data_IF_637535732945
#
_entry.id   IF_637535732945
#
_cell.length_a   1.000
_cell.length_b   1.000
_cell.length_c   1.000
_cell.angle_alpha   90.00
_cell.angle_beta   90.00
_cell.angle_gamma   90.00
#
_symmetry.space_group_name_H-M   'P 1'
#
loop_
_entity.id
_entity.type
_entity.pdbx_description
1 polymer ?
#
# COMPACT_ATOMS: atom_id res chain seq x y z
N UNK A 1 -18.20 -3.70 -19.11
CA UNK A 1 -18.03 -2.30 -19.68
C UNK A 1 -17.56 -1.64 -19.07
N UNK A 2 -16.64 -0.30 -19.90
CA UNK A 2 -15.20 0.93 -19.31
C UNK A 2 -16.50 1.79 -18.08
N UNK A 3 -16.23 2.11 -17.05
CA UNK A 3 -16.96 3.21 -16.52
C UNK A 3 -15.51 3.82 -15.77
N UNK A 4 -16.06 5.18 -15.84
CA UNK A 4 -15.72 6.54 -15.33
C UNK A 4 -14.57 6.10 -14.22
N UNK A 5 -13.42 7.03 -13.95
CA UNK A 5 -12.47 6.55 -13.08
C UNK A 5 -11.16 7.23 -12.96
N UNK A 6 -10.39 7.70 -11.62
CA UNK A 6 -9.19 8.58 -11.62
C UNK A 6 -8.02 8.12 -12.60
N UNK A 7 -8.68 6.68 -13.17
CA UNK A 7 -6.76 6.41 -13.77
C UNK A 7 -7.61 6.95 -16.07
N UNK A 8 -8.47 7.29 -15.44
CA UNK A 8 -9.12 7.80 -17.15
C UNK A 8 -9.24 9.31 -17.06
N UNK A 9 -8.71 9.89 -15.94
CA UNK A 9 -8.00 11.49 -16.46
C UNK A 9 -7.12 11.53 -17.40
N UNK A 10 -6.70 11.05 -17.90
CA UNK A 10 -5.15 11.62 -18.32
C UNK A 10 -4.92 10.55 -19.12
N UNK A 11 -6.05 9.87 -20.43
CA UNK A 11 -6.18 8.93 -21.56
C UNK A 11 -5.92 9.50 -22.68
N UNK A 12 -5.02 9.23 -23.51
CA UNK A 12 -5.19 10.01 -24.57
C UNK A 12 -5.95 8.75 -25.79
N UNK A 13 -7.02 9.22 -26.61
CA UNK A 13 -8.30 8.25 -26.96
C UNK A 13 -7.91 8.69 -28.63
N UNK A 14 -7.06 7.59 -28.93
CA UNK A 14 -6.59 6.83 -30.52
C UNK A 14 -7.72 7.07 -31.20
N UNK A 15 -8.89 5.88 -30.99
CA UNK A 15 -9.98 5.65 -31.81
C UNK A 15 -11.14 5.44 -31.11
N UNK A 16 -12.25 6.39 -31.03
CA UNK A 16 -13.47 5.88 -30.55
C UNK A 16 -14.73 5.63 -31.51
N UNK A 17 -15.60 5.16 -30.91
CA UNK A 17 -16.92 5.09 -32.17
C UNK A 17 -17.43 6.34 -31.90
N UNK A 18 -18.61 6.50 -33.15
CA UNK A 18 -19.03 7.50 -33.41
C UNK A 18 -20.17 7.90 -32.41
N UNK A 19 -20.63 6.95 -31.26
CA UNK A 19 -21.24 7.22 -30.40
C UNK A 19 -20.42 8.21 -29.39
N UNK A 20 -19.01 8.49 -29.28
CA UNK A 20 -18.08 9.09 -27.97
C UNK A 20 -18.00 8.72 -26.63
N UNK A 21 -18.17 6.98 -26.98
CA UNK A 21 -17.84 6.58 -25.33
C UNK A 21 -17.12 6.87 -24.56
N UNK A 22 -15.58 6.42 -25.41
CA UNK A 22 -14.77 6.95 -24.13
C UNK A 22 -14.48 8.33 -24.17
N UNK A 23 -15.11 9.10 -25.20
CA UNK A 23 -14.95 10.75 -24.97
C UNK A 23 -15.65 11.16 -23.60
N UNK A 24 -16.66 10.46 -23.56
CA UNK A 24 -17.86 11.14 -22.58
C UNK A 24 -17.46 10.56 -21.36
N UNK A 25 -16.74 9.26 -21.34
CA UNK A 25 -16.02 8.82 -19.94
C UNK A 25 -14.90 9.14 -19.84
N UNK A 26 -14.04 9.45 -20.25
CA UNK A 26 -13.02 10.61 -20.35
C UNK A 26 -13.53 11.62 -19.51
N UNK A 27 -14.33 12.89 -19.69
CA UNK A 27 -14.77 13.32 -19.58
C UNK A 27 -15.49 13.81 -18.03
N UNK A 28 -16.28 12.64 -17.75
CA UNK A 28 -16.54 12.24 -16.53
C UNK A 28 -15.48 12.01 -15.57
N UNK A 29 -14.85 11.36 -16.14
CA UNK A 29 -13.20 10.65 -14.91
C UNK A 29 -12.76 12.53 -14.64
N UNK A 30 -12.37 13.21 -15.61
CA UNK A 30 -12.23 14.45 -14.99
C UNK A 30 -12.11 15.11 -13.64
N UNK A 31 -13.88 14.50 -13.26
CA UNK A 31 -14.05 15.71 -11.94
C UNK A 31 -14.06 14.37 -10.93
N UNK A 32 -13.81 13.41 -10.77
CA UNK A 32 -13.38 12.21 -9.74
C UNK A 32 -12.21 12.39 -9.06
N UNK A 33 -12.20 12.20 -8.16
CA UNK A 33 -11.88 12.68 -6.99
C UNK A 33 -11.12 10.84 -6.00
N UNK A 34 -9.90 11.06 -6.03
CA UNK A 34 -9.51 9.47 -4.99
C UNK A 34 -9.73 9.60 -3.70
N UNK A 35 -10.64 9.08 -2.93
CA UNK A 35 -11.30 8.51 -1.70
C UNK A 35 -11.11 7.32 -1.04
N UNK A 36 -10.56 6.95 -0.01
CA UNK A 36 -10.32 5.55 0.41
C UNK A 36 -11.79 5.43 1.43
N UNK A 37 -12.20 4.60 1.33
CA UNK A 37 -13.39 4.27 2.44
C UNK A 37 -13.04 3.27 3.44
N UNK A 38 -13.78 2.76 4.35
CA UNK A 38 -13.38 1.84 5.26
C UNK A 38 -13.09 0.79 5.04
N UNK A 39 -13.38 0.31 3.97
CA UNK A 39 -13.34 -1.04 3.14
C UNK A 39 -12.18 -1.04 3.15
N UNK A 40 -11.99 0.04 2.32
CA UNK A 40 -10.17 -0.13 1.82
C UNK A 40 -9.33 -0.66 2.57
N UNK A 41 -9.47 1.03 4.11
CA UNK A 41 -8.60 0.84 5.19
C UNK A 41 -8.39 -0.72 5.46
N UNK A 42 -9.73 -1.30 5.83
CA UNK A 42 -9.42 -2.75 6.70
C UNK A 42 -8.85 -3.95 5.33
N UNK A 43 -9.22 -3.84 4.40
CA UNK A 43 -8.38 -4.74 2.89
C UNK A 43 -7.00 -4.07 3.20
N UNK A 44 -6.69 -3.26 3.59
CA UNK A 44 -4.82 -2.95 3.16
C UNK A 44 -4.23 -3.23 4.69
N UNK A 45 -5.14 -2.84 5.73
CA UNK A 45 -4.21 -3.63 7.27
C UNK A 45 -4.78 -4.57 7.59
N UNK A 46 -5.80 -5.61 7.17
CA UNK A 46 -5.73 -6.92 7.34
C UNK A 46 -4.77 -7.41 6.48
N UNK A 47 -4.38 -6.83 5.12
CA UNK A 47 -3.41 -7.40 4.49
C UNK A 47 -1.47 -7.25 4.95
N UNK A 48 -1.42 -6.01 5.05
CA UNK A 48 -0.23 -5.84 6.30
C UNK A 48 0.00 -6.62 7.29
N UNK A 49 -1.27 -7.22 8.03
CA UNK A 49 -1.05 -8.19 9.03
C UNK A 49 -0.63 -9.56 8.92
N UNK A 50 -1.55 -9.79 7.38
CA UNK A 50 -1.43 -11.39 7.01
C UNK A 50 0.53 -11.64 6.44
N UNK A 51 1.02 -10.26 5.96
CA UNK A 51 2.25 -10.25 5.03
C UNK A 51 3.25 -10.70 6.43
N UNK A 52 2.97 -9.51 7.77
CA UNK A 52 3.90 -9.33 8.86
C UNK A 52 3.80 -11.04 9.77
N UNK A 53 2.65 -11.38 9.91
CA UNK A 53 2.88 -12.88 10.00
C UNK A 53 3.56 -13.84 9.74
N UNK A 54 3.18 -13.80 8.34
CA UNK A 54 3.30 -15.04 7.11
C UNK A 54 5.13 -15.04 7.66
N UNK A 55 5.80 -13.47 7.17
CA UNK A 55 7.38 -13.09 7.17
C UNK A 55 7.94 -13.84 8.46
N UNK A 56 7.27 -13.70 9.56
CA UNK A 56 8.02 -14.44 10.98
C UNK A 56 7.91 -15.59 10.72
N UNK A 57 6.59 -16.24 10.21
CA UNK A 57 6.73 -17.77 10.15
C UNK A 57 7.21 -18.58 9.58
N UNK A 58 7.83 -17.87 8.01
CA UNK A 58 8.29 -18.20 7.25
C UNK A 58 9.81 -18.10 7.35
N UNK A 59 10.24 -17.60 8.34
CA UNK A 59 11.81 -16.84 8.51
C UNK A 59 12.11 -18.10 9.52
N UNK A 60 11.15 -17.91 10.39
CA UNK A 60 11.29 -19.08 11.72
C UNK A 60 11.55 -20.46 10.87
N UNK A 61 10.89 -21.10 9.84
CA UNK A 61 11.13 -22.31 9.44
C UNK A 61 11.98 -22.32 8.61
N UNK A 62 13.02 -21.26 8.38
CA UNK A 62 13.94 -21.72 7.24
C UNK A 62 13.68 -20.72 5.90
N UNK A 63 12.66 -20.58 5.57
CA UNK A 63 12.35 -20.29 4.56
C UNK A 63 12.06 -18.86 4.16
N UNK A 64 13.11 -18.31 3.64
CA UNK A 64 14.34 -17.18 3.58
C UNK A 64 13.27 -16.81 2.32
N UNK A 65 13.51 -17.04 1.11
CA UNK A 65 12.74 -15.76 0.00
C UNK A 65 11.22 -16.38 0.17
N UNK A 66 10.41 -17.28 0.88
CA UNK A 66 9.13 -17.02 0.84
C UNK A 66 9.21 -15.71 1.90
N UNK A 67 9.79 -15.38 3.48
CA UNK A 67 9.77 -14.59 4.49
C UNK A 67 10.24 -13.19 3.86
N UNK A 68 11.45 -12.99 2.56
CA UNK A 68 11.60 -12.00 1.99
C UNK A 68 10.88 -10.88 0.71
N UNK A 69 10.22 -12.39 0.59
CA UNK A 69 8.83 -11.86 -0.51
C UNK A 69 7.65 -11.13 0.36
N UNK A 70 7.23 -11.81 1.38
CA UNK A 70 6.37 -11.66 2.31
C UNK A 70 7.20 -9.98 2.61
N UNK A 71 8.00 -8.98 3.57
CA UNK A 71 8.48 -8.28 3.15
C UNK A 71 8.44 -7.12 2.26
N UNK A 72 8.46 -7.76 0.98
CA UNK A 72 8.48 -6.99 -0.63
C UNK A 72 6.61 -6.66 -0.29
N UNK A 73 6.21 -7.66 -0.28
CA UNK A 73 4.50 -7.19 -0.26
C UNK A 73 4.25 -6.06 1.15
N UNK A 74 4.76 -6.04 2.26
CA UNK A 74 5.00 -4.77 3.22
C UNK A 74 5.29 -4.04 2.85
N UNK A 75 6.53 -3.80 2.28
CA UNK A 75 7.10 -2.24 1.73
C UNK A 75 5.85 -2.05 0.61
N UNK A 76 5.29 -2.60 0.21
CA UNK A 76 4.44 -1.97 -1.11
C UNK A 76 3.30 -1.57 -0.73
N UNK A 77 2.42 -2.46 0.32
CA UNK A 77 1.68 -2.13 1.56
C UNK A 77 1.75 -0.93 2.09
N UNK A 78 2.73 -0.50 2.43
CA UNK A 78 3.48 0.69 3.05
C UNK A 78 3.34 1.63 1.93
N UNK A 79 3.61 1.95 0.88
CA UNK A 79 3.66 2.11 0.03
C UNK A 79 2.32 2.71 -0.99
N UNK A 80 1.50 2.01 -1.06
CA UNK A 80 -0.15 2.09 -0.84
C UNK A 80 -0.76 2.77 -0.06
N UNK A 81 -0.63 2.89 1.66
CA UNK A 81 -0.80 3.43 2.28
C UNK A 81 -0.55 4.73 2.30
N UNK A 82 0.50 5.08 2.12
CA UNK A 82 0.83 6.67 1.75
C UNK A 82 0.62 7.25 0.77
N UNK A 83 0.10 6.16 -0.26
CA UNK A 83 -0.98 7.05 -1.67
C UNK A 83 -2.16 7.19 -1.28
N UNK A 84 -2.71 6.62 -0.30
CA UNK A 84 -3.92 6.53 0.62
C UNK A 84 -4.02 7.65 0.78
N UNK A 85 -2.88 7.90 2.26
CA UNK A 85 -2.83 9.20 3.03
C UNK A 85 -2.96 10.56 1.98
N UNK A 86 -2.41 10.66 0.78
CA UNK A 86 -2.18 11.34 0.32
C UNK A 86 -3.73 11.57 -0.57
N UNK A 87 -4.68 10.74 -0.40
CA UNK A 87 -5.89 10.92 -1.58
C UNK A 87 -5.20 10.58 -2.61
N UNK A 88 -4.48 10.22 -2.93
CA UNK A 88 -3.88 9.59 -4.56
C UNK A 88 -4.54 8.40 -4.60
N UNK A 89 -4.53 7.67 -5.78
CA UNK A 89 -5.49 6.32 -5.80
C UNK A 89 -3.77 5.43 -6.06
N UNK A 90 -3.76 4.38 -4.68
CA UNK A 90 -2.72 3.57 -5.30
C UNK A 90 -2.72 2.33 -6.77
N UNK A 91 -1.92 1.79 -7.33
CA UNK A 91 -2.11 0.69 -8.22
C UNK A 91 -2.74 -0.07 -7.42
N UNK A 92 -2.84 -1.05 -8.43
CA UNK A 92 -3.36 -2.78 -7.27
C UNK A 92 -1.80 -3.58 -6.84
N UNK A 93 -2.14 -3.99 -6.16
CA UNK A 93 -1.67 -4.94 -4.94
C UNK A 93 -0.76 -5.75 -6.16
N UNK A 94 0.83 -5.58 -6.22
CA UNK A 94 1.25 -6.95 -7.14
C UNK A 94 2.49 -5.84 -8.16
N UNK A 95 1.53 -4.42 -8.72
CA UNK A 95 2.01 -3.35 -9.41
C UNK A 95 2.80 -2.16 -8.44
N UNK A 96 4.42 -2.09 -9.10
CA UNK A 96 5.03 -1.26 -8.77
C UNK A 96 5.32 0.11 -9.72
N UNK A 97 4.18 0.13 -10.54
CA UNK A 97 4.85 0.70 -11.70
C UNK A 97 4.21 2.20 -10.89
N UNK A 98 5.62 3.14 -10.76
CA UNK A 98 5.37 4.57 -10.67
C UNK A 98 5.29 4.61 -9.11
N UNK A 99 5.64 4.41 -8.40
CA UNK A 99 5.74 3.84 -6.74
C UNK A 99 7.39 4.64 -6.59
N UNK A 100 8.19 4.90 -7.78
CA UNK A 100 9.30 5.11 -8.20
C UNK A 100 9.65 6.36 -8.81
N UNK A 101 10.80 6.68 -8.91
CA UNK A 101 10.88 7.65 -10.20
C UNK A 101 10.17 8.71 -10.52
N UNK A 102 10.09 9.64 -11.21
CA UNK A 102 9.67 11.28 -11.65
C UNK A 102 7.95 11.24 -11.19
N UNK A 103 7.70 9.40 -11.54
CA UNK A 103 5.76 9.80 -11.52
C UNK A 103 5.37 9.48 -10.15
N UNK A 104 6.01 9.40 -9.18
CA UNK A 104 5.58 8.79 -7.70
C UNK A 104 4.79 9.92 -7.38
N UNK A 105 3.93 9.74 -6.12
CA UNK A 105 3.67 10.35 -5.41
C UNK A 105 4.18 10.51 -3.70
N UNK A 106 5.22 9.53 -3.53
CA UNK A 106 5.85 9.16 -2.34
C UNK A 106 6.59 10.79 -2.58
N UNK A 107 7.07 11.10 -1.12
CA UNK A 107 8.21 12.17 -1.08
C UNK A 107 9.72 11.33 -0.72
N UNK A 108 10.26 12.38 -0.20
CA UNK A 108 12.10 12.22 -0.57
C UNK A 108 12.00 11.15 0.83
N UNK A 109 11.40 11.09 1.73
CA UNK A 109 11.89 10.58 3.06
C UNK A 109 10.93 9.22 3.35
N UNK A 110 9.77 8.81 2.40
CA UNK A 110 9.19 7.68 2.12
C UNK A 110 9.98 6.78 1.32
N UNK A 111 10.64 6.77 0.42
CA UNK A 111 11.33 6.33 -0.19
C UNK A 111 12.42 6.49 -0.08
N UNK A 112 13.35 6.91 0.98
CA UNK A 112 14.27 6.54 1.37
C UNK A 112 14.04 5.80 2.55
N UNK A 113 12.80 5.54 3.37
CA UNK A 113 12.41 4.79 4.10
C UNK A 113 12.16 2.87 3.40
N UNK A 114 11.48 3.37 2.33
CA UNK A 114 11.63 2.05 1.42
C UNK A 114 12.50 1.07 1.31
N UNK A 115 13.78 2.22 0.54
CA UNK A 115 15.29 1.80 0.34
C UNK A 115 15.97 1.13 1.63
N UNK A 116 15.32 1.59 2.49
CA UNK A 116 16.17 1.23 3.69
C UNK A 116 15.65 0.06 4.03
N UNK A 117 14.52 -0.49 4.04
CA UNK A 117 13.88 -1.34 4.31
C UNK A 117 14.13 -2.83 3.79
N UNK A 118 15.62 -3.23 3.64
CA UNK A 118 15.96 -4.35 3.04
C UNK A 118 16.58 -5.21 4.14
N UNK A 119 16.28 -6.64 3.85
CA UNK A 119 17.06 -7.72 4.97
C UNK A 119 17.97 -8.69 3.83
N UNK A 120 18.75 -9.68 4.42
CA UNK A 120 19.08 -10.62 4.20
C UNK A 120 18.33 -11.78 3.87
N UNK A 121 19.06 -13.02 3.69
CA UNK A 121 18.76 -14.26 4.29
C UNK A 121 18.94 -14.70 5.78
N UNK A 122 18.25 -13.89 6.56
CA UNK A 122 18.83 -14.23 7.89
C UNK A 122 17.45 -13.70 8.59
N UNK A 123 17.24 -14.54 9.48
CA UNK A 123 15.61 -14.25 10.47
C UNK A 123 15.78 -12.94 11.58
N UNK A 124 16.92 -12.82 11.93
CA UNK A 124 17.15 -11.29 12.89
C UNK A 124 16.79 -10.38 11.89
N UNK A 125 17.93 -9.86 10.52
CA UNK A 125 17.83 -8.69 9.67
C UNK A 125 16.02 -9.06 9.56
N UNK A 126 15.55 -10.10 8.94
CA UNK A 126 13.89 -9.97 8.37
C UNK A 126 13.12 -9.34 9.86
N UNK A 127 13.38 -9.37 11.25
CA UNK A 127 12.52 -9.32 12.00
C UNK A 127 13.19 -7.59 12.70
N UNK A 128 14.49 -7.87 12.51
CA UNK A 128 14.55 -6.05 12.92
C UNK A 128 14.16 -5.32 11.77
N UNK A 129 13.92 -5.70 10.34
CA UNK A 129 13.06 -4.80 9.28
C UNK A 129 11.54 -4.66 9.64
N UNK A 130 10.93 -5.77 9.98
CA UNK A 130 9.54 -5.57 10.70
C UNK A 130 9.27 -5.09 11.21
N UNK A 131 10.19 -4.56 12.76
CA UNK A 131 10.39 -3.73 14.15
C UNK A 131 10.23 -2.29 13.48
N UNK A 132 11.54 -2.32 12.08
CA UNK A 132 11.38 -0.73 11.83
C UNK A 132 10.45 -0.13 11.17
N UNK A 133 9.45 -0.57 10.10
CA UNK A 133 8.03 -0.93 9.35
C UNK A 133 7.46 -0.84 10.71
N UNK A 134 6.79 -1.27 11.80
CA UNK A 134 6.25 -1.08 13.03
C UNK A 134 6.04 0.20 13.33
N UNK A 135 6.62 1.25 13.31
CA UNK A 135 5.76 3.00 13.86
C UNK A 135 5.42 3.08 12.33
N UNK A 136 6.14 3.07 11.47
CA UNK A 136 4.97 4.00 10.19
C UNK A 136 3.88 3.42 10.00
N UNK A 137 3.52 2.05 10.36
CA UNK A 137 2.25 1.05 10.37
C UNK A 137 1.09 1.72 11.46
N UNK A 138 1.73 1.82 12.62
CA UNK A 138 0.84 2.82 13.69
C UNK A 138 0.65 4.04 12.97
N UNK A 139 1.69 4.48 12.29
CA UNK A 139 0.88 6.84 12.31
C UNK A 139 0.07 6.36 10.57
N UNK A 140 0.11 5.31 9.53
CA UNK A 140 -1.01 5.32 9.47
C UNK A 140 -2.22 5.22 9.52
N UNK A 141 -2.11 3.94 10.27
CA UNK A 141 -3.39 3.22 10.65
C UNK A 141 -4.22 4.59 11.86
N UNK A 142 -3.55 5.07 12.02
CA UNK A 142 -4.00 6.20 13.31
C UNK A 142 -4.30 7.40 12.21
N UNK A 143 -3.77 7.67 11.34
CA UNK A 143 -4.53 8.77 10.43
C UNK A 143 -5.69 8.38 9.49
N UNK A 144 -5.60 6.52 9.16
CA UNK A 144 -6.89 6.28 8.65
C UNK A 144 -8.22 6.53 9.54
N UNK A 145 -8.41 5.94 10.85
CA UNK A 145 -8.68 5.63 11.71
C UNK A 145 -9.64 7.03 12.38
N UNK A 146 -8.49 8.32 12.37
CA UNK A 146 -8.99 9.38 12.97
C UNK A 146 -10.15 10.39 11.80
N UNK A 147 -9.61 9.72 10.53
CA UNK A 147 -10.16 10.61 9.20
C UNK A 147 -11.53 9.43 9.00
N UNK A 148 -11.70 8.35 9.04
CA UNK A 148 -12.93 7.48 9.26
C UNK A 148 -13.64 7.24 10.28
N UNK A 149 -13.06 8.19 11.39
CA UNK A 149 -13.92 8.39 12.51
C UNK A 149 -14.01 6.76 13.75
N UNK A 150 -13.15 5.79 13.50
CA UNK A 150 -12.77 4.51 13.80
C UNK A 150 -12.12 4.50 15.27
N UNK A 151 -12.28 3.55 16.19
CA UNK A 151 -11.48 3.34 17.08
C UNK A 151 -10.15 2.77 16.79
N UNK A 152 -8.91 2.83 17.48
CA UNK A 152 -7.58 3.16 17.54
C UNK A 152 -6.99 1.21 17.30
N UNK A 153 -6.71 0.74 16.57
CA UNK A 153 -6.16 -0.25 16.54
C UNK A 153 -4.37 -0.15 16.95
N UNK A 154 -4.14 0.18 17.67
CA UNK A 154 -2.74 0.03 18.39
C UNK A 154 -2.81 -0.95 19.19
N UNK A 155 -3.63 -1.43 19.67
CA UNK A 155 -3.64 -2.86 20.66
C UNK A 155 -3.72 -3.73 19.34
N UNK A 156 -4.16 -4.12 18.93
CA UNK A 156 -4.13 -4.85 17.78
C UNK A 156 -2.72 -5.42 16.90
N UNK A 157 -2.04 -4.33 16.60
CA UNK A 157 -1.00 -3.82 16.09
C UNK A 157 0.19 -4.12 16.80
N UNK A 158 0.30 -4.13 17.76
CA UNK A 158 1.28 -4.27 19.15
C UNK A 158 0.71 -5.78 19.46
N UNK A 159 -0.51 -6.89 19.20
CA UNK A 159 -0.51 -8.00 19.16
C UNK A 159 0.24 -8.98 18.44
N UNK A 160 -0.02 -8.30 17.07
CA UNK A 160 0.54 -9.30 15.72
C UNK A 160 1.85 -8.46 15.40
N UNK A 161 2.45 -7.61 16.24
CA UNK A 161 4.37 -7.71 16.37
C UNK A 161 4.69 -8.33 17.65
N UNK A 162 4.12 -8.33 18.56
CA UNK A 162 4.16 -9.18 19.82
C UNK A 162 5.56 -10.05 19.41
N UNK A 163 5.04 -11.01 18.39
CA UNK A 163 6.27 -12.60 18.11
C UNK A 163 7.28 -12.03 17.34
N UNK A 164 7.74 -10.75 17.23
CA UNK A 164 8.74 -10.46 16.87
C UNK A 164 9.80 -9.49 17.26
N UNK A 165 9.12 -8.93 18.55
CA UNK A 165 9.82 -8.25 19.38
C UNK A 165 10.96 -9.17 20.37
#
# INVERSE_FOLDING_TARGET
MIHPSVWLQKIKIIKDSESGFLQNTAKKSKEMKYDYTTQDYFDWRNKCFAHVHEAYRRAMRGEYYYSLHDLDALRQLMAIGWYMEKSAQPNAYGDWAKIEGSRTKLNKSELTLLASWTASRNANEIMKTLLRIKPYFIELCRHFSRRLSLSNDEGLINSVFHRIE
#
